data_IF_078390308007
#
_entry.id   IF_078390308007
#
_cell.length_a   1.000
_cell.length_b   1.000
_cell.length_c   1.000
_cell.angle_alpha   90.00
_cell.angle_beta   90.00
_cell.angle_gamma   90.00
#
_symmetry.space_group_name_H-M   'P 1'
#
loop_
_entity.id
_entity.type
_entity.pdbx_description
1 polymer ?
#
# COMPACT_ATOMS: atom_id res chain seq x y z
N UNK A 1 -16.98 16.92 3.91
CA UNK A 1 -15.89 16.55 4.25
C UNK A 1 -14.69 15.34 5.05
N UNK A 2 -16.10 14.79 5.95
CA UNK A 2 -15.12 13.72 7.05
C UNK A 2 -15.16 12.12 6.17
N UNK A 3 -15.51 12.31 5.34
CA UNK A 3 -15.51 10.38 5.02
C UNK A 3 -13.98 10.44 3.96
N UNK A 4 -13.68 11.67 3.41
CA UNK A 4 -12.27 11.47 2.65
C UNK A 4 -11.40 11.70 3.33
N UNK A 5 -11.43 12.60 5.01
CA UNK A 5 -10.37 12.08 5.67
C UNK A 5 -9.94 10.84 6.34
N UNK A 6 -11.15 10.08 6.92
CA UNK A 6 -11.09 8.73 7.24
C UNK A 6 -10.28 7.93 6.41
N UNK A 7 -10.78 8.10 5.28
CA UNK A 7 -10.14 7.07 3.98
C UNK A 7 -8.46 7.19 3.99
N UNK A 8 -8.08 8.49 3.95
CA UNK A 8 -6.80 8.97 3.76
C UNK A 8 -6.18 8.66 5.11
N UNK A 9 -6.43 8.76 6.06
CA UNK A 9 -6.03 8.03 7.58
C UNK A 9 -6.25 6.95 7.25
N UNK A 10 -7.18 5.84 7.04
CA UNK A 10 -6.69 4.27 6.64
C UNK A 10 -5.66 3.87 5.65
N UNK A 11 -5.72 4.66 4.70
CA UNK A 11 -4.55 4.62 3.38
C UNK A 11 -3.82 4.92 4.14
N UNK A 12 -3.29 5.31 5.04
CA UNK A 12 -1.98 5.69 5.70
C UNK A 12 -1.50 4.67 7.03
N UNK A 13 -2.26 4.56 7.47
CA UNK A 13 -2.73 3.05 8.15
C UNK A 13 -2.10 2.06 7.54
N UNK A 14 -2.47 1.60 6.47
CA UNK A 14 -1.93 0.62 5.61
C UNK A 14 -0.72 0.36 5.29
N UNK A 15 -0.01 1.78 4.33
CA UNK A 15 0.91 1.59 3.46
C UNK A 15 2.20 1.86 4.79
N UNK A 16 2.39 2.85 6.05
CA UNK A 16 3.07 2.66 6.95
C UNK A 16 3.80 1.58 7.41
N UNK A 17 3.12 0.62 7.87
CA UNK A 17 3.24 -0.66 8.57
C UNK A 17 3.99 -1.82 7.43
N UNK A 18 3.26 -1.66 6.13
CA UNK A 18 4.01 -2.82 4.90
C UNK A 18 5.14 -2.12 5.01
N UNK A 19 5.27 -0.68 4.39
CA UNK A 19 6.48 0.01 4.60
C UNK A 19 7.97 -0.48 5.67
N UNK A 20 7.09 -0.17 7.01
CA UNK A 20 7.96 -0.85 8.02
C UNK A 20 8.06 -1.85 8.07
N UNK A 21 7.53 -2.81 8.07
CA UNK A 21 7.90 -4.28 7.70
C UNK A 21 8.89 -4.84 7.06
N UNK A 22 8.76 -3.74 5.58
CA UNK A 22 9.57 -4.32 4.55
C UNK A 22 11.03 -3.67 4.99
N UNK A 23 10.97 -2.67 5.45
CA UNK A 23 12.67 -1.81 6.56
C UNK A 23 12.81 -2.88 7.40
N UNK A 24 11.93 -3.12 7.93
CA UNK A 24 12.48 -3.83 9.52
C UNK A 24 12.95 -5.49 8.86
N UNK A 25 12.56 -6.11 8.42
CA UNK A 25 12.81 -7.57 7.87
C UNK A 25 14.16 -7.46 6.99
N UNK A 26 14.34 -6.52 6.14
CA UNK A 26 15.83 -6.36 4.91
C UNK A 26 16.35 -5.67 5.45
N UNK A 27 16.32 -4.57 6.49
CA UNK A 27 17.23 -3.63 6.88
C UNK A 27 18.38 -4.76 7.71
N UNK A 28 17.87 -5.57 8.57
CA UNK A 28 18.94 -6.21 9.39
C UNK A 28 19.86 -7.14 8.58
N UNK A 29 19.13 -8.05 7.85
CA UNK A 29 19.96 -8.78 6.84
C UNK A 29 21.31 -8.61 5.40
N UNK A 30 20.77 -7.03 5.53
CA UNK A 30 21.47 -5.98 4.51
C UNK A 30 22.61 -5.62 5.57
N UNK A 31 23.13 -5.07 6.44
CA UNK A 31 23.59 -4.87 7.64
C UNK A 31 25.12 -4.76 6.92
N UNK A 32 26.02 -5.81 6.53
CA UNK A 32 27.24 -5.27 6.34
C UNK A 32 27.60 -5.17 4.47
N UNK A 33 26.64 -4.49 3.79
CA UNK A 33 26.73 -4.02 2.61
C UNK A 33 26.35 -2.52 2.30
N UNK A 34 27.39 -2.19 1.08
CA UNK A 34 26.74 -0.19 1.21
C UNK A 34 25.26 -0.25 0.98
N UNK A 35 25.23 1.05 1.88
CA UNK A 35 24.02 1.72 1.81
C UNK A 35 23.03 1.33 -0.27
N UNK A 36 24.03 2.00 -0.75
CA UNK A 36 23.72 1.86 -1.98
C UNK A 36 22.72 0.48 -2.41
N UNK A 37 23.57 -0.41 -2.22
CA UNK A 37 23.08 -1.64 -3.08
C UNK A 37 21.89 -2.05 -1.82
N UNK A 38 21.95 -1.66 -0.68
CA UNK A 38 20.96 -2.03 0.48
C UNK A 38 19.57 -1.64 -0.40
N UNK A 39 19.78 -0.35 -0.69
CA UNK A 39 18.56 0.13 -1.11
C UNK A 39 18.04 -0.08 -2.25
N UNK A 40 18.62 -0.46 -3.04
CA UNK A 40 18.85 -0.47 -4.45
C UNK A 40 17.68 -2.36 -4.33
N UNK A 41 18.53 -2.96 -3.56
CA UNK A 41 17.64 -4.58 -2.70
C UNK A 41 16.39 -4.02 -2.08
N UNK A 42 16.05 -3.43 -1.80
CA UNK A 42 15.30 -3.09 -0.74
C UNK A 42 14.01 -2.51 -2.01
N UNK A 43 14.41 -1.61 -2.66
CA UNK A 43 13.64 -1.26 -3.70
C UNK A 43 12.95 -1.79 -4.49
N UNK A 44 13.86 -2.90 -5.33
CA UNK A 44 13.51 -3.88 -5.85
C UNK A 44 12.92 -5.02 -5.60
N UNK A 45 12.75 -5.42 -4.70
CA UNK A 45 11.20 -6.61 -3.78
C UNK A 45 10.56 -6.08 -3.47
N UNK A 46 10.80 -4.60 -2.12
CA UNK A 46 9.28 -3.53 -2.15
C UNK A 46 8.53 -3.02 -3.17
N UNK A 47 9.31 -3.21 -4.39
CA UNK A 47 8.17 -2.32 -5.59
C UNK A 47 7.53 -3.61 -6.23
N UNK A 48 7.77 -4.74 -6.41
CA UNK A 48 6.84 -6.11 -7.06
C UNK A 48 6.10 -6.58 -5.33
N UNK A 49 6.42 -6.27 -4.52
CA UNK A 49 5.41 -6.49 -3.45
C UNK A 49 4.63 -5.65 -3.26
N UNK A 50 4.62 -4.51 -3.65
CA UNK A 50 3.45 -3.22 -3.09
C UNK A 50 2.91 -3.85 -4.46
N UNK A 51 3.29 -3.99 -5.72
CA UNK A 51 2.54 -4.36 -6.45
C UNK A 51 1.26 -5.37 -6.68
N UNK A 52 2.10 -6.22 -5.95
CA UNK A 52 1.36 -7.99 -5.90
C UNK A 52 0.24 -7.98 -5.15
N UNK A 53 0.64 -7.36 -3.67
CA UNK A 53 0.46 -7.35 -2.23
C UNK A 53 -0.45 -5.93 -2.11
N UNK A 54 0.62 -4.96 -1.98
CA UNK A 54 0.14 -3.26 -1.77
C UNK A 54 -1.27 -2.93 -2.71
N UNK A 55 -1.03 -2.79 -3.80
CA UNK A 55 -2.29 -2.75 -4.73
C UNK A 55 -3.71 -3.77 -4.49
N UNK A 56 -3.44 -4.63 -4.18
CA UNK A 56 -4.65 -5.71 -4.51
C UNK A 56 -5.21 -5.47 -2.88
N UNK A 57 -4.25 -5.39 -2.03
CA UNK A 57 -5.15 -4.91 -0.55
C UNK A 57 -5.93 -3.26 -0.32
N UNK A 58 -5.08 -2.75 -1.22
CA UNK A 58 -5.43 -1.30 -0.89
C UNK A 58 -7.13 -1.43 -1.81
N UNK A 59 -6.87 -1.98 -3.31
CA UNK A 59 -7.71 -1.75 -4.17
C UNK A 59 -9.45 -2.38 -3.55
N UNK A 60 -8.89 -3.74 -3.11
CA UNK A 60 -10.22 -4.30 -1.81
C UNK A 60 -10.56 -3.95 -0.63
N UNK A 61 -9.50 -2.90 -0.26
CA UNK A 61 -9.88 -2.06 1.17
C UNK A 61 -10.76 -0.69 0.28
N UNK A 62 -10.16 -0.24 -0.63
CA UNK A 62 -11.11 0.90 -1.27
C UNK A 62 -12.37 0.70 -2.09
N UNK A 63 -12.89 -0.96 -2.41
CA UNK A 63 -13.99 -1.19 -2.70
C UNK A 63 -14.91 -1.70 -1.67
N UNK A 64 -14.42 -1.70 -0.84
CA UNK A 64 -15.11 -1.98 0.40
C UNK A 64 -15.68 -1.13 1.17
N UNK A 65 -15.11 -0.02 1.04
CA UNK A 65 -15.47 1.69 1.26
C UNK A 65 -16.11 2.28 0.52
N UNK A 66 -16.26 2.01 -0.94
CA UNK A 66 -16.81 2.71 -2.14
C UNK A 66 -18.19 1.69 -2.63
N UNK A 67 -19.04 2.26 -1.43
CA UNK A 67 -20.15 1.55 -2.13
C UNK A 67 -20.28 2.28 -3.68
N UNK A 68 -20.56 1.07 -4.40
CA UNK A 68 -20.93 1.27 -6.00
C UNK A 68 -22.04 2.10 -6.12
N UNK A 69 -22.11 3.49 -6.67
CA UNK A 69 -23.12 4.46 -6.27
C UNK A 69 -24.28 3.54 -7.75
N UNK A 70 -25.35 3.00 -7.01
CA UNK A 70 -25.97 2.58 -7.57
C UNK A 70 -27.06 3.03 -8.40
N UNK A 71 -26.75 4.27 -8.82
CA UNK A 71 -27.65 5.20 -9.74
C UNK A 71 -26.75 5.37 -11.06
N UNK A 72 -27.23 3.90 -12.04
CA UNK A 72 -27.46 4.59 -13.09
C UNK A 72 -28.66 3.47 -13.68
N UNK A 73 -29.79 3.82 -13.20
CA UNK A 73 -31.39 3.51 -13.82
C UNK A 73 -31.30 4.84 -14.54
N UNK A 74 -30.66 5.07 -16.04
CA UNK A 74 -30.88 5.63 -16.92
C UNK A 74 -31.90 4.64 -17.44
N UNK A 75 -33.41 4.02 -17.41
CA UNK A 75 -34.33 3.41 -18.41
C UNK A 75 -35.22 4.78 -18.91
N UNK A 76 -34.86 4.47 -20.38
CA UNK A 76 -35.74 4.72 -20.99
C UNK A 76 -36.68 5.88 -21.51
#
# INVERSE_FOLDING_TARGET
>A
MKMKLIASLKIWILIYPLLTLFLYFFQETLSGIPIYLRTLLITLILVPFLVFIGLPSLNRLLERISPKDNNSSIDV
#
